data_IF_049342031619
#
_entry.id   IF_049342031619
#
_cell.length_a   1.000
_cell.length_b   1.000
_cell.length_c   1.000
_cell.angle_alpha   90.00
_cell.angle_beta   90.00
_cell.angle_gamma   90.00
#
_symmetry.space_group_name_H-M   'P 1'
#
loop_
_entity.id
_entity.type
_entity.pdbx_description
1 polymer ?
#
# COMPACT_ATOMS: atom_id res chain seq x y z
N UNK A 1 -18.13 8.34 15.12
CA UNK A 1 -18.28 9.04 14.22
C UNK A 1 -18.84 8.97 12.65
N UNK A 2 -19.62 8.87 11.82
CA UNK A 2 -19.43 8.64 10.78
C UNK A 2 -18.22 9.11 9.91
N UNK A 3 -17.34 7.63 9.49
CA UNK A 3 -16.70 7.58 8.63
C UNK A 3 -16.85 8.78 7.55
N UNK A 4 -16.17 9.61 7.62
CA UNK A 4 -16.54 11.16 6.51
C UNK A 4 -15.67 10.15 4.92
N UNK A 5 -16.19 9.33 4.52
CA UNK A 5 -15.84 9.18 3.05
C UNK A 5 -15.72 10.51 2.41
N UNK A 6 -14.58 10.16 1.41
CA UNK A 6 -14.63 11.45 0.52
C UNK A 6 -16.59 11.00 -0.56
N UNK A 7 -17.03 12.31 -1.07
CA UNK A 7 -17.63 12.57 -1.96
C UNK A 7 -17.86 12.08 -2.64
N UNK A 8 -18.41 10.94 -3.31
CA UNK A 8 -17.93 10.33 -4.75
C UNK A 8 -18.43 11.21 -5.90
N UNK A 9 -18.84 12.30 -5.69
CA UNK A 9 -19.38 13.01 -6.89
C UNK A 9 -17.81 13.98 -7.18
N UNK A 10 -17.62 14.30 -5.76
CA UNK A 10 -15.42 14.83 -6.62
C UNK A 10 -14.92 13.51 -6.82
N UNK A 11 -15.15 12.43 -6.74
CA UNK A 11 -14.60 11.32 -7.44
C UNK A 11 -14.58 11.34 -8.93
N UNK A 12 -16.09 11.40 -9.61
CA UNK A 12 -16.29 11.39 -10.82
C UNK A 12 -15.99 12.66 -10.98
N UNK A 13 -15.95 13.84 -10.72
CA UNK A 13 -15.39 15.02 -11.61
C UNK A 13 -14.20 14.77 -11.18
N UNK A 14 -13.00 14.19 -10.62
CA UNK A 14 -11.42 14.12 -10.95
C UNK A 14 -11.15 13.73 -12.06
N UNK A 15 -11.67 12.77 -12.38
CA UNK A 15 -11.02 12.27 -13.75
C UNK A 15 -12.17 11.60 -14.41
N UNK A 16 -12.16 12.64 -15.90
CA UNK A 16 -13.62 12.21 -16.75
C UNK A 16 -13.95 11.01 -17.43
N UNK A 17 -12.87 10.02 -17.24
CA UNK A 17 -12.57 8.92 -17.62
C UNK A 17 -13.58 7.66 -16.38
N UNK A 18 -13.57 7.95 -15.10
CA UNK A 18 -14.66 7.55 -14.12
C UNK A 18 -16.01 7.36 -14.56
N UNK A 19 -16.30 6.60 -15.22
CA UNK A 19 -17.78 6.50 -15.92
C UNK A 19 -18.61 5.49 -14.56
N UNK A 20 -19.99 6.19 -14.23
CA UNK A 20 -20.87 5.69 -13.54
C UNK A 20 -20.90 4.42 -14.09
N UNK A 21 -21.56 3.96 -15.18
CA UNK A 21 -21.48 3.06 -15.97
C UNK A 21 -20.48 1.76 -15.79
N UNK A 22 -19.62 2.00 -15.29
CA UNK A 22 -18.58 1.00 -15.32
C UNK A 22 -18.71 0.60 -13.88
N UNK A 23 -19.13 2.00 -13.09
CA UNK A 23 -19.08 1.09 -11.50
C UNK A 23 -20.28 0.69 -11.27
N UNK A 24 -21.40 0.68 -11.90
CA UNK A 24 -22.82 -0.51 -12.11
C UNK A 24 -22.14 -1.87 -13.05
N UNK A 25 -21.15 -1.88 -13.38
CA UNK A 25 -20.81 -3.16 -13.91
C UNK A 25 -20.13 -3.67 -12.71
N UNK A 26 -19.49 -3.16 -12.38
CA UNK A 26 -18.82 -3.80 -11.28
C UNK A 26 -19.69 -4.23 -10.28
N UNK A 27 -20.12 -2.84 -9.69
CA UNK A 27 -21.22 -3.56 -8.57
C UNK A 27 -22.13 -4.82 -9.09
N UNK A 28 -22.72 -5.00 -10.51
CA UNK A 28 -23.61 -6.29 -10.85
C UNK A 28 -23.01 -7.25 -10.41
N UNK A 29 -21.40 -7.38 -10.76
CA UNK A 29 -20.65 -8.23 -11.03
C UNK A 29 -20.64 -8.93 -9.22
N UNK A 30 -20.18 -7.82 -8.55
CA UNK A 30 -20.08 -8.28 -6.91
C UNK A 30 -21.28 -8.95 -6.22
N UNK A 31 -22.55 -8.60 -7.14
CA UNK A 31 -23.71 -9.43 -6.60
C UNK A 31 -23.36 -11.04 -6.36
N UNK A 32 -22.27 -11.56 -7.72
CA UNK A 32 -22.50 -12.88 -8.30
C UNK A 32 -20.61 -13.36 -7.28
N UNK A 33 -20.46 -12.50 -6.78
CA UNK A 33 -18.90 -13.42 -5.98
C UNK A 33 -19.51 -12.91 -4.38
N UNK A 34 -19.61 -14.23 -4.03
CA UNK A 34 -20.41 -14.07 -2.78
C UNK A 34 -19.25 -14.11 -1.57
N UNK A 35 -18.05 -14.61 -2.22
CA UNK A 35 -16.82 -14.52 -0.94
C UNK A 35 -16.51 -13.29 -0.78
N UNK A 36 -17.02 -12.20 -1.64
CA UNK A 36 -16.38 -10.84 -1.39
C UNK A 36 -17.14 -9.86 -0.39
N UNK A 37 -16.56 -9.12 -0.12
CA UNK A 37 -17.52 -8.15 0.91
C UNK A 37 -18.10 -7.22 -0.14
N UNK A 38 -19.24 -6.58 0.65
CA UNK A 38 -19.70 -5.01 0.10
C UNK A 38 -19.14 -4.20 -0.14
N UNK A 39 -18.62 -3.81 -1.24
CA UNK A 39 -17.49 -2.62 -1.71
C UNK A 39 -18.20 -1.36 -1.36
N UNK A 40 -17.27 -0.27 -0.78
CA UNK A 40 -18.46 0.87 -1.09
C UNK A 40 -17.90 1.49 -2.53
N UNK A 41 -18.79 2.53 -3.13
CA UNK A 41 -18.75 2.96 -4.49
C UNK A 41 -17.07 3.89 -4.35
N UNK A 42 -16.10 4.21 -3.51
CA UNK A 42 -15.06 4.64 -3.65
C UNK A 42 -14.02 3.41 -3.87
N UNK A 43 -14.28 2.26 -3.08
CA UNK A 43 -13.37 1.35 -3.39
C UNK A 43 -13.66 0.61 -4.95
N UNK A 44 -14.41 0.40 -5.55
CA UNK A 44 -14.52 0.85 -7.34
C UNK A 44 -14.14 1.59 -7.81
N UNK A 45 -14.07 2.52 -7.39
CA UNK A 45 -13.91 4.03 -8.61
C UNK A 45 -12.28 4.06 -8.26
N UNK A 46 -11.58 3.55 -7.14
CA UNK A 46 -10.14 3.28 -6.85
C UNK A 46 -9.44 1.96 -7.98
N UNK A 47 -10.56 0.81 -7.88
CA UNK A 47 -9.92 -0.60 -8.48
C UNK A 47 -10.09 0.22 -10.00
N UNK A 48 -11.01 1.21 -10.16
CA UNK A 48 -10.92 0.93 -11.80
C UNK A 48 -10.46 1.82 -12.03
N UNK A 49 -9.86 3.19 -11.62
CA UNK A 49 -8.72 4.07 -11.49
C UNK A 49 -7.62 3.40 -11.86
N UNK A 50 -7.01 2.19 -10.59
CA UNK A 50 -5.49 1.90 -10.65
C UNK A 50 -5.51 0.94 -11.91
N UNK A 51 -6.41 0.42 -12.52
CA UNK A 51 -6.39 -0.46 -13.73
C UNK A 51 -6.54 0.27 -15.16
N UNK A 52 -6.56 1.60 -15.28
CA UNK A 52 -6.94 2.12 -16.63
C UNK A 52 -8.45 2.44 -17.29
N UNK A 53 -9.34 2.22 -16.28
CA UNK A 53 -10.71 1.63 -16.45
C UNK A 53 -11.12 0.46 -17.45
N UNK A 54 -10.08 -0.65 -17.10
CA UNK A 54 -10.11 -1.99 -17.78
C UNK A 54 -10.79 -2.87 -16.70
N UNK A 55 -12.29 -2.76 -17.05
CA UNK A 55 -13.29 -3.63 -16.23
C UNK A 55 -12.54 -4.95 -15.49
N UNK A 56 -12.22 -5.62 -16.73
CA UNK A 56 -11.82 -6.96 -16.64
C UNK A 56 -10.76 -6.73 -15.16
N UNK A 57 -9.75 -6.35 -15.43
CA UNK A 57 -8.25 -6.02 -14.41
C UNK A 57 -8.91 -6.05 -13.43
N UNK A 58 -10.35 -4.74 -13.47
CA UNK A 58 -10.10 -3.77 -12.10
C UNK A 58 -10.82 -5.10 -11.04
N UNK A 59 -12.05 -5.97 -11.32
CA UNK A 59 -12.67 -7.44 -11.28
C UNK A 59 -11.41 -8.27 -10.83
N UNK A 60 -10.44 -8.17 -11.25
CA UNK A 60 -9.27 -9.20 -10.43
C UNK A 60 -8.30 -7.89 -9.23
N UNK A 61 -8.01 -7.05 -9.90
CA UNK A 61 -7.46 -6.15 -8.48
C UNK A 61 -8.47 -6.24 -7.23
N UNK A 62 -9.45 -5.92 -7.12
CA UNK A 62 -10.67 -5.97 -6.59
C UNK A 62 -10.59 -7.57 -5.53
N UNK A 63 -10.55 -8.32 -6.11
CA UNK A 63 -10.58 -9.92 -5.65
C UNK A 63 -8.94 -10.25 -5.10
N UNK A 64 -7.90 -10.14 -5.91
CA UNK A 64 -6.68 -9.83 -5.00
C UNK A 64 -6.65 -9.02 -4.15
N UNK A 65 -6.84 -7.71 -4.24
CA UNK A 65 -7.04 -7.17 -2.65
C UNK A 65 -7.68 -7.76 -1.64
N UNK A 66 -9.14 -8.20 -1.45
CA UNK A 66 -9.35 -9.13 -0.61
C UNK A 66 -9.00 -10.36 0.08
N UNK A 67 -8.70 -11.24 -1.08
CA UNK A 67 -7.60 -12.30 -0.89
C UNK A 67 -6.26 -12.32 -0.26
N UNK A 68 -5.61 -11.31 -0.42
CA UNK A 68 -4.45 -10.67 0.47
C UNK A 68 -4.44 -10.16 1.24
N UNK A 69 -5.40 -9.96 2.12
CA UNK A 69 -5.67 -9.39 3.12
C UNK A 69 -6.12 -10.01 4.09
N UNK A 70 -6.60 -11.36 3.73
CA UNK A 70 -6.72 -12.54 4.37
C UNK A 70 -5.79 -13.39 4.37
N UNK A 71 -4.91 -13.98 3.40
CA UNK A 71 -3.86 -14.50 3.72
C UNK A 71 -2.62 -14.22 4.28
N UNK A 72 -2.46 -12.68 4.30
CA UNK A 72 -1.35 -11.87 4.60
C UNK A 72 -2.15 -10.96 5.62
N UNK A 73 -2.60 -11.76 6.93
CA UNK A 73 -2.69 -11.33 8.03
C UNK A 73 -1.70 -9.56 8.43
N UNK A 74 -0.56 -10.40 8.88
CA UNK A 74 0.80 -9.56 9.37
C UNK A 74 1.04 -8.34 8.71
N UNK A 75 0.31 -7.68 7.79
CA UNK A 75 0.60 -6.73 6.37
C UNK A 75 -0.78 -6.37 6.75
N UNK A 76 -1.68 -6.55 7.01
CA UNK A 76 -3.34 -5.86 7.18
C UNK A 76 -3.80 -5.73 8.56
N UNK A 77 -3.45 -6.46 9.78
CA UNK A 77 -3.92 -6.31 10.82
C UNK A 77 -3.54 -5.11 11.04
N UNK A 78 -4.48 -3.80 11.49
CA UNK A 78 -4.13 -2.75 11.77
C UNK A 78 -4.08 -2.73 13.42
N UNK A 79 -3.17 -2.27 13.97
CA UNK A 79 -1.98 -1.73 14.83
C UNK A 79 -3.04 -0.97 15.79
N UNK A 80 -2.49 -1.33 17.02
CA UNK A 80 -4.05 -0.56 18.38
C UNK A 80 -3.29 0.61 18.32
N UNK A 81 -3.51 1.75 19.42
CA UNK A 81 -2.82 2.73 19.61
C UNK A 81 -1.61 2.96 19.94
N UNK A 82 -1.37 1.76 20.96
CA UNK A 82 0.08 1.76 21.09
C UNK A 82 1.22 0.84 20.38
N UNK A 83 0.99 0.06 19.72
CA UNK A 83 0.99 -0.31 18.58
C UNK A 83 1.87 0.91 17.16
N UNK A 84 0.76 1.62 17.24
CA UNK A 84 0.61 3.07 16.12
C UNK A 84 2.17 4.12 16.51
N UNK A 85 1.72 4.12 17.97
CA UNK A 85 2.82 5.44 18.92
C UNK A 85 3.89 4.35 18.43
N UNK A 86 4.66 3.50 18.97
CA UNK A 86 5.69 2.81 18.93
C UNK A 86 6.62 2.46 17.36
N UNK A 87 5.36 2.47 16.92
CA UNK A 87 5.88 2.38 15.27
C UNK A 87 6.45 3.25 14.89
N UNK A 88 5.85 4.51 14.87
CA UNK A 88 5.72 5.97 13.94
C UNK A 88 6.66 6.73 15.23
N UNK A 89 7.56 6.08 16.05
CA UNK A 89 8.64 7.07 16.82
C UNK A 89 10.00 5.99 16.54
N UNK A 90 9.24 4.97 15.89
CA UNK A 90 11.11 3.94 14.90
C UNK A 90 11.52 4.18 13.81
N UNK A 91 9.50 4.58 12.97
CA UNK A 91 9.88 4.57 11.23
C UNK A 91 8.99 6.21 11.21
N UNK A 92 9.13 6.44 10.22
CA UNK A 92 8.39 7.82 9.73
C UNK A 92 7.92 7.16 8.44
N UNK A 93 6.82 7.36 8.15
CA UNK A 93 5.60 6.59 6.90
C UNK A 93 4.66 7.77 6.97
N UNK A 94 5.05 8.52 5.87
CA UNK A 94 4.14 9.56 5.41
C UNK A 94 3.52 9.93 3.74
N UNK A 95 2.63 9.99 3.53
CA UNK A 95 1.74 10.36 1.91
C UNK A 95 1.97 11.84 2.26
N UNK A 96 3.09 12.83 1.77
CA UNK A 96 3.75 13.94 1.22
C UNK A 96 2.27 15.27 0.73
N UNK A 97 2.16 16.24 1.59
CA UNK A 97 0.95 16.95 1.30
C UNK A 97 1.14 17.37 -0.17
N UNK A 98 2.19 18.07 -0.60
CA UNK A 98 2.61 18.33 -2.22
C UNK A 98 2.64 16.87 -3.01
N UNK A 99 1.88 17.48 -4.46
CA UNK A 99 2.34 16.45 -5.30
C UNK A 99 3.43 16.74 -6.36
N UNK A 100 3.69 15.58 -7.03
CA UNK A 100 4.50 15.94 -8.71
C UNK A 100 3.70 17.16 -9.24
N UNK A 101 4.79 17.44 -10.23
CA UNK A 101 3.86 18.17 -11.29
C UNK A 101 2.89 17.44 -12.50
N UNK A 102 2.94 16.05 -12.38
CA UNK A 102 2.41 15.11 -13.22
C UNK A 102 0.87 15.26 -12.28
N UNK A 103 0.90 15.57 -10.57
CA UNK A 103 0.09 14.73 -10.18
C UNK A 103 -0.21 13.79 -8.92
N UNK A 104 1.34 13.22 -9.23
CA UNK A 104 1.72 11.73 -8.00
C UNK A 104 1.82 12.38 -7.10
N UNK A 105 1.01 11.36 -6.22
CA UNK A 105 1.23 11.85 -4.55
C UNK A 105 2.53 10.75 -4.34
N UNK A 106 2.90 10.85 -3.09
CA UNK A 106 4.72 11.08 -2.69
C UNK A 106 4.70 9.81 -1.14
N UNK A 107 4.37 8.71 -1.61
CA UNK A 107 4.71 8.05 0.05
C UNK A 107 6.54 7.99 0.92
N UNK A 108 6.39 8.74 1.77
CA UNK A 108 7.91 8.71 2.04
C UNK A 108 8.13 7.84 3.06
N UNK A 109 9.24 7.32 3.54
CA UNK A 109 9.78 5.98 4.25
C UNK A 109 10.94 6.64 4.64
N UNK A 110 11.37 6.43 6.06
CA UNK A 110 13.16 6.62 6.44
C UNK A 110 12.75 5.71 8.05
N UNK A 111 13.94 5.36 8.41
CA UNK A 111 14.18 5.22 9.96
C UNK A 111 14.05 6.29 10.98
N UNK A 112 13.55 6.55 11.68
CA UNK A 112 13.73 7.28 12.90
C UNK A 112 14.73 7.09 13.91
N UNK A 113 14.33 5.52 13.91
CA UNK A 113 15.51 4.77 15.09
C UNK A 113 16.06 3.60 14.40
N UNK A 114 17.58 3.72 14.47
CA UNK A 114 18.80 3.49 13.44
C UNK A 114 19.53 1.79 14.14
N UNK A 115 18.28 1.31 15.15
CA UNK A 115 18.56 0.55 16.15
C UNK A 115 18.37 -0.95 15.57
N UNK A 116 18.83 -1.90 15.25
CA UNK A 116 18.69 -3.04 14.42
C UNK A 116 17.28 -3.73 15.36
N UNK A 117 17.57 -3.38 16.54
CA UNK A 117 16.73 -3.87 17.26
C UNK A 117 15.25 -3.88 17.62
N UNK A 118 15.12 -2.35 17.52
CA UNK A 118 13.97 -1.92 17.08
C UNK A 118 13.09 -1.69 15.84
N UNK A 119 14.09 -2.76 14.97
CA UNK A 119 13.08 -2.78 13.31
C UNK A 119 12.77 -4.09 13.33
N UNK A 120 11.30 -3.63 12.84
CA UNK A 120 10.45 -4.79 12.91
C UNK A 120 10.08 -5.19 11.40
N UNK A 121 10.72 -5.73 10.39
CA UNK A 121 9.83 -6.03 8.73
C UNK A 121 8.73 -5.85 9.08
N UNK A 122 7.85 -7.03 9.48
CA UNK A 122 6.42 -6.89 9.16
C UNK A 122 5.21 -5.82 9.75
N UNK A 123 5.69 -5.37 10.88
CA UNK A 123 5.12 -4.47 11.77
C UNK A 123 5.73 -2.64 10.80
N UNK A 124 6.34 -2.87 10.23
CA UNK A 124 6.63 -1.92 9.82
C UNK A 124 5.81 -1.86 8.08
N UNK A 125 5.96 -2.75 7.26
CA UNK A 125 4.94 -2.31 6.48
C UNK A 125 3.34 -2.68 6.60
N UNK A 126 3.02 -3.49 7.94
CA UNK A 126 2.00 -2.74 8.17
C UNK A 126 1.43 -1.47 8.83
N UNK A 127 2.13 -0.89 9.11
CA UNK A 127 2.32 0.61 9.57
C UNK A 127 2.12 0.91 8.32
N UNK A 128 2.48 1.29 7.12
CA UNK A 128 3.12 1.99 5.94
C UNK A 128 1.70 1.58 4.83
N UNK A 129 1.07 0.34 5.23
CA UNK A 129 0.16 0.01 4.53
C UNK A 129 -1.21 0.37 5.02
N UNK A 130 -0.83 0.89 6.84
CA UNK A 130 -2.15 1.69 7.37
C UNK A 130 -2.12 3.01 6.58
N UNK A 131 -0.69 3.59 6.80
CA UNK A 131 -0.70 5.00 6.39
C UNK A 131 -1.18 5.69 5.20
N UNK A 132 -0.85 4.82 4.04
CA UNK A 132 -1.48 4.68 2.33
C UNK A 132 -2.94 4.72 2.41
N UNK A 133 -4.04 3.47 3.15
CA UNK A 133 -5.01 3.03 3.38
C UNK A 133 -6.15 3.86 3.89
N UNK A 134 -5.28 4.58 5.04
CA UNK A 134 -5.85 5.76 5.38
C UNK A 134 -6.11 7.08 4.47
N UNK A 135 -4.68 7.16 4.47
CA UNK A 135 -4.46 8.21 3.10
C UNK A 135 -5.49 8.45 2.01
N UNK A 136 -5.70 7.21 1.26
CA UNK A 136 -6.62 7.00 0.19
C UNK A 136 -8.14 7.35 0.77
N UNK A 137 -8.49 6.63 1.59
CA UNK A 137 -9.61 6.67 2.26
C UNK A 137 -10.24 8.35 2.06
N UNK A 138 -9.04 9.50 2.80
CA UNK A 138 -9.83 10.71 3.51
C UNK A 138 -9.88 11.32 1.82
N UNK A 139 -8.72 10.78 0.75
CA UNK A 139 -8.65 11.80 -0.75
C UNK A 139 -8.86 10.98 -1.62
N UNK A 140 -9.50 10.02 -2.12
CA UNK A 140 -9.61 9.37 -2.51
C UNK A 140 -8.28 8.79 -3.51
N UNK A 141 -8.81 8.59 -4.87
CA UNK A 141 -7.56 7.47 -5.96
C UNK A 141 -6.21 9.05 -6.07
N UNK A 142 -5.36 8.58 -6.45
CA UNK A 142 -4.20 9.25 -6.94
C UNK A 142 -3.98 9.64 -8.50
N UNK A 143 -3.67 10.53 -9.16
CA UNK A 143 -3.49 10.16 -10.66
C UNK A 143 -2.05 9.10 -10.99
N UNK A 144 -1.40 9.10 -9.74
CA UNK A 144 -0.27 8.13 -9.74
C UNK A 144 0.52 8.52 -8.18
N UNK A 145 1.14 6.93 -7.86
CA UNK A 145 2.30 7.42 -6.57
C UNK A 145 3.67 6.81 -7.01
N UNK A 146 4.21 7.96 -5.93
CA UNK A 146 5.73 7.61 -5.97
C UNK A 146 6.59 7.21 -5.05
N UNK A 147 7.28 6.19 -4.90
CA UNK A 147 7.23 5.32 -3.27
C UNK A 147 9.15 6.03 -3.42
N UNK A 148 9.55 6.82 -1.86
CA UNK A 148 10.66 7.10 -1.77
C UNK A 148 11.21 6.08 -0.48
N UNK A 149 12.16 5.89 -0.54
CA UNK A 149 13.05 4.83 0.99
C UNK A 149 14.47 5.72 0.75
N UNK A 150 14.27 6.51 1.71
CA UNK A 150 15.71 6.49 2.67
C UNK A 150 16.20 5.66 3.62
N UNK A 151 17.54 5.10 2.66
CA UNK A 151 18.34 4.53 3.47
C UNK A 151 18.71 5.51 4.32
N UNK A 152 19.17 6.23 4.82
CA UNK A 152 19.74 7.02 5.95
C UNK A 152 19.54 6.17 7.17
N UNK A 153 20.45 5.77 7.72
CA UNK A 153 20.03 4.66 8.99
C UNK A 153 19.66 3.10 8.82
N UNK A 154 19.82 2.86 7.67
CA UNK A 154 19.36 1.47 6.98
C UNK A 154 21.05 0.81 6.96
N UNK A 155 20.66 -0.72 7.50
CA UNK A 155 22.35 -1.19 8.06
C UNK A 155 22.62 -2.59 7.95
N UNK A 156 23.51 -3.36 7.77
CA UNK A 156 23.70 -4.39 7.71
C UNK A 156 23.01 -5.23 8.57
N UNK A 157 22.61 -4.73 10.07
CA UNK A 157 21.91 -5.53 11.23
C UNK A 157 20.18 -5.24 10.73
N UNK A 158 20.00 -4.52 10.28
CA UNK A 158 18.68 -4.25 9.55
C UNK A 158 18.12 -5.02 8.43
N UNK A 159 19.38 -5.56 7.38
CA UNK A 159 18.97 -6.39 6.33
C UNK A 159 19.19 -8.23 7.01
N UNK A 160 19.63 -8.03 7.94
CA UNK A 160 19.96 -9.67 8.25
C UNK A 160 18.39 -9.56 9.19
N UNK A 161 17.52 -8.73 9.34
CA UNK A 161 16.48 -8.78 10.18
C UNK A 161 15.32 -8.80 9.01
N UNK A 162 15.46 -8.52 7.87
CA UNK A 162 14.58 -8.63 6.78
C UNK A 162 13.97 -9.62 6.70
N UNK A 163 12.08 -10.48 6.69
CA UNK A 163 11.52 -10.92 6.48
C UNK A 163 11.26 -11.14 5.15
N UNK A 164 11.79 -12.31 4.57
CA UNK A 164 11.74 -12.50 2.71
C UNK A 164 10.61 -12.93 2.61
N UNK A 165 9.74 -13.66 3.67
CA UNK A 165 8.23 -14.50 2.97
C UNK A 165 7.34 -12.82 3.32
N UNK A 166 7.48 -11.96 4.28
CA UNK A 166 6.48 -10.80 4.42
C UNK A 166 6.94 -9.87 3.37
N UNK A 167 8.29 -10.09 2.86
CA UNK A 167 8.18 -8.72 1.68
C UNK A 167 7.78 -9.63 0.25
N UNK A 168 8.03 -10.35 -0.11
CA UNK A 168 7.52 -11.57 -0.90
C UNK A 168 5.73 -10.81 -1.16
N UNK A 169 5.19 -11.26 0.03
CA UNK A 169 3.91 -10.99 0.60
C UNK A 169 3.18 -9.58 0.17
N UNK A 170 4.27 -8.15 0.63
CA UNK A 170 4.52 -6.99 0.25
C UNK A 170 4.48 -6.74 -1.06
N UNK A 171 5.36 -7.35 -1.95
CA UNK A 171 5.51 -7.47 -3.30
C UNK A 171 4.55 -7.61 -4.08
N UNK A 172 3.70 -9.18 -3.71
CA UNK A 172 2.56 -9.28 -4.22
C UNK A 172 1.83 -8.49 -4.35
N UNK A 173 1.13 -7.71 -2.88
CA UNK A 173 0.09 -6.57 -3.04
C UNK A 173 0.38 -5.56 -3.28
N UNK A 174 1.54 -5.02 -3.67
CA UNK A 174 1.77 -3.69 -4.54
C UNK A 174 1.53 -4.01 -6.04
N UNK A 175 1.83 -5.03 -6.69
CA UNK A 175 2.22 -5.34 -8.05
C UNK A 175 1.39 -5.98 -8.48
N UNK A 176 0.44 -6.53 -7.80
CA UNK A 176 -1.43 -7.10 -8.37
C UNK A 176 -2.54 -7.19 -7.88
N UNK A 177 -2.63 -6.49 -6.50
CA UNK A 177 -3.49 -6.14 -5.32
C UNK A 177 -3.71 -4.74 -5.28
N UNK A 178 -2.66 -3.67 -5.31
CA UNK A 178 -2.80 -2.58 -4.13
C UNK A 178 -3.95 -1.49 -5.74
N UNK A 179 -4.56 -0.98 -4.94
CA UNK A 179 -5.76 -0.25 -6.35
C UNK A 179 -4.98 0.91 -6.56
N UNK A 180 -3.38 1.47 -6.70
CA UNK A 180 -2.99 2.61 -6.97
C UNK A 180 -2.06 2.45 -8.16
N UNK A 181 -1.97 3.35 -9.00
CA UNK A 181 -1.06 3.41 -10.51
C UNK A 181 0.79 3.58 -9.51
N UNK A 182 1.47 3.07 -9.27
CA UNK A 182 2.96 3.30 -9.27
C UNK A 182 3.57 3.84 -10.08
N UNK A 183 4.35 4.67 -10.06
CA UNK A 183 4.93 5.64 -11.17
C UNK A 183 6.36 5.72 -11.14
N UNK A 184 6.82 5.42 -9.64
CA UNK A 184 7.86 5.26 -9.77
C UNK A 184 8.28 4.97 -7.75
N UNK A 185 9.87 4.07 -7.73
CA UNK A 185 10.16 3.63 -6.87
C UNK A 185 11.83 4.44 -6.70
N UNK A 186 11.66 5.28 -5.96
CA UNK A 186 13.39 5.90 -5.85
C UNK A 186 13.56 5.68 -4.14
N UNK A 187 14.98 5.15 -4.07
CA UNK A 187 15.89 4.62 -2.81
C UNK A 187 16.72 5.92 -3.05
N UNK A 188 16.86 6.65 -2.04
CA UNK A 188 17.56 7.91 -1.85
C UNK A 188 18.77 7.46 -0.64
N UNK A 189 19.82 7.82 -0.71
CA UNK A 189 21.13 8.09 0.49
C UNK A 189 21.30 6.22 -0.01
N UNK A 190 21.16 5.75 -0.92
CA UNK A 190 21.34 4.22 -1.73
C UNK A 190 23.01 3.94 -1.61
N UNK A 191 23.15 3.33 -0.32
CA UNK A 191 24.70 2.35 -0.60
C UNK A 191 24.75 1.34 -1.00
N UNK A 192 25.76 0.78 -0.86
CA UNK A 192 25.96 -0.66 -1.71
C UNK A 192 25.47 -1.56 -1.38
N UNK A 193 25.07 -1.75 0.15
CA UNK A 193 23.85 -2.38 0.56
C UNK A 193 22.59 -2.61 -0.21
N UNK A 194 22.47 -1.34 -0.77
CA UNK A 194 20.82 -1.38 -1.65
C UNK A 194 20.81 -2.36 -2.63
N UNK A 195 21.79 -2.45 -3.73
CA UNK A 195 22.25 -3.17 -5.04
C UNK A 195 22.06 -4.75 -4.57
N UNK A 196 22.51 -5.21 -2.70
CA UNK A 196 22.07 -6.38 -2.03
C UNK A 196 21.18 -7.06 -1.93
N UNK A 197 20.42 -6.02 -1.31
CA UNK A 197 19.19 -6.50 -0.82
C UNK A 197 18.15 -6.23 -2.27
N UNK A 198 18.04 -5.29 -3.42
CA UNK A 198 17.74 -5.63 -4.62
C UNK A 198 17.58 -6.69 -4.82
N UNK A 199 19.19 -7.82 -5.35
CA UNK A 199 19.44 -8.69 -5.44
C UNK A 199 18.94 -10.12 -5.37
N UNK A 200 18.94 -9.92 -3.97
CA UNK A 200 17.76 -10.59 -2.78
C UNK A 200 16.19 -10.85 -2.96
N UNK A 201 15.71 -9.73 -3.29
CA UNK A 201 14.03 -9.33 -3.74
C UNK A 201 14.22 -9.71 -4.84
N UNK A 202 14.98 -9.46 -6.11
CA UNK A 202 14.28 -9.56 -7.28
C UNK A 202 14.03 -10.81 -7.68
N UNK A 203 13.78 -11.79 -7.45
CA UNK A 203 12.95 -12.90 -7.80
C UNK A 203 11.55 -12.66 -7.69
N UNK A 204 11.45 -11.77 -6.57
CA UNK A 204 10.08 -11.38 -6.11
C UNK A 204 8.99 -10.47 -6.88
N UNK A 205 10.02 -9.83 -7.55
CA UNK A 205 9.50 -8.42 -8.20
C UNK A 205 9.97 -8.45 -9.82
N UNK A 206 8.32 -8.38 -10.21
CA UNK A 206 7.88 -8.07 -11.99
C UNK A 206 8.57 -7.07 -12.41
N UNK A 207 9.08 -7.58 -13.97
CA UNK A 207 9.79 -6.58 -14.87
C UNK A 207 8.97 -4.83 -14.53
N UNK A 208 8.19 -5.13 -14.49
CA UNK A 208 7.67 -3.55 -14.70
C UNK A 208 7.71 -2.62 -13.79
N UNK A 209 7.86 -3.52 -11.98
CA UNK A 209 8.12 -2.86 -11.26
C UNK A 209 9.51 -2.36 -10.87
N UNK A 210 9.92 -3.59 -11.32
CA UNK A 210 11.53 -3.28 -11.33
C UNK A 210 12.50 -2.34 -12.07
N UNK A 211 11.62 -2.31 -13.32
CA UNK A 211 12.32 -0.96 -14.14
C UNK A 211 12.12 0.79 -13.66
N UNK A 212 10.54 0.11 -12.67
CA UNK A 212 10.36 1.92 -11.65
C UNK A 212 11.50 2.17 -10.99
N UNK A 213 12.09 1.06 -10.12
CA UNK A 213 13.63 1.16 -9.31
C UNK A 213 14.45 2.04 -9.91
N UNK A 214 14.47 3.01 -8.87
CA UNK A 214 15.66 3.98 -9.17
C UNK A 214 16.77 4.05 -8.22
N UNK A 215 18.13 4.45 -7.83
CA UNK A 215 18.55 4.54 -6.88
C UNK A 215 19.29 5.57 -6.76
N UNK A 216 19.57 6.25 -5.89
CA UNK A 216 20.16 7.96 -6.18
C UNK A 216 21.21 8.05 -4.58
N UNK A 217 22.63 7.95 -5.12
CA UNK A 217 23.66 7.90 -4.25
C UNK A 217 23.39 9.33 -3.17
N UNK A 218 23.98 8.81 -2.02
CA UNK A 218 24.19 10.25 -1.04
C UNK A 218 24.36 11.43 -1.43
N UNK A 219 23.57 12.59 -1.13
CA UNK A 219 24.20 13.69 -1.66
C UNK A 219 23.59 14.00 -2.94
N UNK A 220 22.84 12.63 -4.03
CA UNK A 220 22.72 13.19 -5.24
C UNK A 220 21.87 14.07 -5.61
N UNK A 221 21.51 14.77 -6.30
CA UNK A 221 20.31 15.57 -6.36
C UNK A 221 19.21 15.17 -7.74
N UNK A 222 19.87 13.39 -8.27
CA UNK A 222 18.90 13.02 -9.55
C UNK A 222 17.74 12.28 -8.81
N UNK A 223 17.16 12.69 -7.91
CA UNK A 223 15.78 12.51 -7.11
C UNK A 223 15.69 13.38 -7.98
N UNK A 224 15.67 14.75 -7.87
CA UNK A 224 14.96 15.67 -8.44
C UNK A 224 14.61 16.11 -9.32
N UNK A 225 14.80 15.40 -10.64
CA UNK A 225 14.20 15.12 -11.84
C UNK A 225 12.85 14.31 -11.94
N UNK A 226 12.60 13.79 -10.74
CA UNK A 226 11.21 13.22 -10.77
C UNK A 226 10.70 14.09 -9.54
N UNK A 227 11.13 14.24 -8.34
CA UNK A 227 10.23 14.50 -7.59
C UNK A 227 10.85 16.10 -7.36
N UNK A 228 10.26 17.33 -7.27
CA UNK A 228 10.77 18.81 -7.30
C UNK A 228 10.88 18.75 -6.00
N UNK A 229 11.92 19.71 -5.21
CA UNK A 229 12.57 19.74 -4.07
C UNK A 229 11.43 20.21 -3.46
N UNK A 230 10.89 21.09 -3.50
CA UNK A 230 9.76 21.75 -3.03
C UNK A 230 8.64 20.98 -2.47
N UNK A 231 8.59 19.74 -2.95
CA UNK A 231 7.34 18.71 -2.83
C UNK A 231 7.84 17.44 -1.46
N UNK A 232 9.21 17.84 -0.99
CA UNK A 232 9.86 17.17 0.08
C UNK A 232 10.16 18.27 1.27
N UNK A 233 10.51 17.18 2.68
CA UNK A 233 10.31 18.00 3.74
C UNK A 233 12.02 18.67 3.83
N UNK A 234 11.27 20.22 5.35
CA UNK A 234 12.93 20.39 4.82
C UNK A 234 14.54 19.80 5.05
N UNK A 235 14.81 18.33 5.85
CA UNK A 235 15.47 17.68 5.40
C UNK A 235 16.24 17.68 4.76
N UNK A 236 15.38 17.77 3.61
CA UNK A 236 16.14 17.62 1.75
C UNK A 236 15.90 18.86 1.19
N UNK A 237 16.01 20.07 2.17
CA UNK A 237 16.12 21.02 1.99
C UNK A 237 14.48 21.76 0.83
N UNK A 238 13.20 20.82 1.09
CA UNK A 238 12.22 21.36 0.75
C UNK A 238 11.52 22.41 0.88
N UNK A 239 9.93 22.56 0.86
CA UNK A 239 9.30 23.18 1.69
C UNK A 239 7.88 22.75 2.48
N UNK A 240 7.96 21.75 2.91
CA UNK A 240 7.51 21.19 3.48
C UNK A 240 7.80 21.19 4.74
N UNK A 241 6.61 20.80 6.20
CA UNK A 241 7.17 20.89 7.25
C UNK A 241 8.29 19.98 7.44
N UNK A 242 9.00 20.11 8.89
CA UNK A 242 10.03 18.68 9.34
C UNK A 242 9.64 17.59 9.01
N UNK A 243 10.09 16.66 8.59
CA UNK A 243 9.48 15.28 9.27
C UNK A 243 9.14 14.63 10.58
N UNK A 244 9.47 15.04 11.47
CA UNK A 244 8.90 15.31 12.98
C UNK A 244 7.30 15.61 13.24
N UNK A 245 7.68 17.07 12.82
CA UNK A 245 6.16 17.79 12.34
C UNK A 245 5.11 17.00 11.48
N UNK A 246 5.64 16.40 10.40
CA UNK A 246 4.80 15.13 9.29
C UNK A 246 4.55 14.55 10.20
N UNK A 247 5.46 13.59 11.03
CA UNK A 247 5.10 12.90 11.34
C UNK A 247 3.79 12.54 12.58
N UNK A 248 3.97 13.79 13.58
CA UNK A 248 3.10 13.68 14.83
C UNK A 248 1.68 14.10 14.15
N UNK A 249 1.36 15.13 12.61
CA UNK A 249 0.56 14.89 12.08
C UNK A 249 -0.20 13.86 11.59
N UNK A 250 0.44 13.05 10.87
CA UNK A 250 0.34 11.60 10.73
C UNK A 250 -0.19 10.52 11.87
N UNK A 251 0.13 10.47 13.08
CA UNK A 251 0.07 9.57 14.31
C UNK A 251 -1.56 10.46 14.49
N UNK A 252 -1.67 11.45 15.20
CA UNK A 252 -2.51 12.21 15.34
C UNK A 252 -3.65 12.06 14.48
N UNK A 253 -3.62 12.00 13.18
CA UNK A 253 -4.87 11.70 12.18
C UNK A 253 -4.76 9.95 12.48
N UNK A 254 -4.10 9.31 12.32
CA UNK A 254 -4.42 7.68 12.59
C UNK A 254 -4.95 7.46 14.01
N UNK A 255 -4.91 7.95 14.73
CA UNK A 255 -5.18 7.58 16.28
C UNK A 255 -7.07 8.32 16.02
N UNK A 256 -6.91 9.45 15.68
CA UNK A 256 -8.73 10.17 15.34
C UNK A 256 -9.07 9.03 14.84
N UNK A 257 -8.81 7.92 13.47
CA UNK A 257 -9.62 7.21 12.87
C UNK A 257 -9.46 5.96 13.10
N UNK A 258 -9.03 5.62 14.53
CA UNK A 258 -9.64 3.95 14.77
C UNK A 258 -10.79 3.54 14.47
N UNK A 259 -11.17 4.10 14.58
CA UNK A 259 -12.73 3.49 14.15
C UNK A 259 -12.67 2.98 12.58
N UNK A 260 -12.05 3.92 11.76
CA UNK A 260 -11.47 3.24 10.10
C UNK A 260 -11.25 2.15 10.19
N UNK A 261 -10.14 1.65 10.70
CA UNK A 261 -9.60 0.63 10.53
C UNK A 261 -10.21 -0.41 11.51
N UNK A 262 -11.13 -0.35 11.95
CA UNK A 262 -11.62 -1.22 12.53
C UNK A 262 -13.34 -1.58 11.92
N UNK A 263 -13.66 -0.84 10.79
CA UNK A 263 -14.27 -1.06 9.40
C UNK A 263 -13.65 -1.37 8.34
N UNK A 264 -12.75 -1.63 8.38
CA UNK A 264 -11.81 -1.51 7.05
C UNK A 264 -11.38 -3.36 7.40
N UNK A 265 -11.29 -3.50 8.83
CA UNK A 265 -10.53 -4.70 9.27
C UNK A 265 -11.77 -5.90 9.19
N UNK A 266 -12.83 -5.03 9.09
CA UNK A 266 -14.14 -5.65 8.92
C UNK A 266 -14.66 -6.21 7.87
N UNK A 267 -13.82 -5.79 6.95
CA UNK A 267 -14.38 -6.02 5.21
C UNK A 267 -13.50 -7.76 5.09
N UNK A 268 -14.14 -8.49 5.47
CA UNK A 268 -13.48 -10.05 5.58
C UNK A 268 -13.83 -10.80 4.39
N UNK A 269 -12.90 -11.04 3.82
CA UNK A 269 -13.12 -12.40 2.74
C UNK A 269 -13.91 -13.70 3.01
N UNK A 270 -15.14 -14.43 1.73
CA UNK A 270 -15.44 -15.37 2.82
C UNK A 270 -14.61 -16.77 1.36
N UNK A 271 -13.59 -17.55 1.82
CA UNK A 271 -13.23 -17.95 0.67
C UNK A 271 -14.25 -19.31 0.21
N UNK A 272 -14.48 -19.77 1.69
CA UNK A 272 -15.60 -20.99 1.26
C UNK A 272 -16.37 -20.70 0.76
N UNK A 273 -16.90 -19.06 0.14
CA UNK A 273 -18.08 -19.58 -0.87
C UNK A 273 -17.70 -18.69 -2.38
N UNK A 274 -16.26 -18.90 -2.30
CA UNK A 274 -16.07 -18.36 -3.86
C UNK A 274 -16.01 -19.49 -5.03
N UNK A 275 -16.70 -19.02 -6.31
CA UNK A 275 -17.18 -19.64 -7.03
C UNK A 275 -15.77 -19.76 -8.10
N UNK A 276 -15.21 -20.68 -8.15
CA UNK A 276 -13.94 -20.86 -9.20
C UNK A 276 -12.54 -21.29 -8.01
N UNK A 277 -11.70 -21.32 -8.63
CA UNK A 277 -10.14 -21.42 -8.33
C UNK A 277 -9.71 -19.71 -8.12
N UNK A 278 -8.74 -19.30 -7.13
CA UNK A 278 -8.33 -17.74 -6.98
C UNK A 278 -6.92 -18.67 -7.63
N UNK A 279 -6.23 -18.02 -8.75
CA UNK A 279 -4.74 -18.35 -8.96
C UNK A 279 -4.14 -17.72 -7.82
N UNK A 280 -4.49 -16.54 -8.08
CA UNK A 280 -3.74 -15.42 -7.17
C UNK A 280 -3.33 -15.93 -5.36
N UNK A 281 -4.56 -16.75 -4.79
CA UNK A 281 -4.48 -17.68 -3.56
C UNK A 281 -3.74 -18.88 -3.48
N UNK A 282 -3.85 -19.42 -4.59
CA UNK A 282 -3.12 -20.70 -5.24
C UNK A 282 -1.41 -20.33 -4.54
N UNK A 283 -1.22 -19.08 -5.00
CA UNK A 283 0.43 -18.31 -4.86
C UNK A 283 0.87 -18.47 -3.21
N UNK A 284 -0.39 -18.03 -2.67
CA UNK A 284 0.02 -18.64 -1.02
C UNK A 284 -0.42 -19.73 -0.81
N UNK A 285 -1.23 -20.72 -1.16
CA UNK A 285 -0.66 -22.18 -0.89
C UNK A 285 -2.26 -22.17 -0.02
N UNK A 286 -3.31 -21.38 -0.42
CA UNK A 286 -4.50 -21.30 0.26
C UNK A 286 -5.87 -22.24 -0.82
N UNK A 287 -5.39 -22.71 -2.06
CA UNK A 287 -6.28 -23.50 -2.57
C UNK A 287 -6.09 -24.97 -2.06
N UNK A 288 -6.97 -25.06 -1.49
CA UNK A 288 -6.82 -26.74 -0.84
C UNK A 288 -6.92 -27.56 0.25
N UNK A 289 -7.82 -26.51 1.31
CA UNK A 289 -8.27 -27.25 2.63
C UNK A 289 -9.82 -27.17 2.52
N UNK A 290 -10.87 -27.90 1.87
CA UNK A 290 -12.06 -28.02 2.14
C UNK A 290 -12.38 -29.64 1.53
N UNK A 291 -11.69 -30.47 1.66
CA UNK A 291 -12.34 -32.03 1.47
C UNK A 291 -12.87 -32.05 2.49
N UNK A 292 -14.36 -31.61 2.04
CA UNK A 292 -15.29 -32.63 2.95
C UNK A 292 -15.21 -33.85 3.02
N UNK A 293 -14.75 -34.55 4.49
CA UNK A 293 -14.48 -36.09 4.84
C UNK A 293 -16.13 -36.34 4.79
N UNK A 294 -16.33 -36.78 3.41
CA UNK A 294 -17.43 -37.70 3.08
C UNK A 294 -17.61 -38.41 3.94
N UNK A 295 -18.74 -38.72 4.97
CA UNK A 295 -19.11 -40.03 6.17
C UNK A 295 -18.75 -41.40 5.16
N UNK A 296 -17.72 -41.81 5.85
CA UNK A 296 -17.65 -43.70 5.74
C UNK A 296 -18.69 -43.61 6.21
N UNK A 297 -19.63 -44.40 5.96
CA UNK A 297 -20.76 -45.61 6.47
C UNK A 297 -20.98 -45.92 8.38
#
# INVERSE_FOLDING_TARGET
MALTCIDHEKLYAKDANVKREDVRIIQEWLKKQPHLPMLEEMQIIMALHSCYYRIEAAKITIDNYFTIRDVCPELFESLDRDGIKRVSSALFANVLTKKTPEGYGILMLRLFDDKPEVFNCATFLNYIVMVATLHLHQNGFLNGAMAIFDMKGFGLGHAARLNLNVIKHALSFVQDALPVRIKGVHVINALPLADKVLAMLKPFIKSDLYNMIQFHPPGSETLYKHVPKECLPEEYGGQLSSMQTLNEKSVNNMLDHLDFYKWHDGQKIDESKRIGKSKFASDFGVDGTFKRLDEID
#
